data_IF_428819243009
#
_entry.id   IF_428819243009
#
_cell.length_a   1.000
_cell.length_b   1.000
_cell.length_c   1.000
_cell.angle_alpha   90.00
_cell.angle_beta   90.00
_cell.angle_gamma   90.00
#
_symmetry.space_group_name_H-M   'P 1'
#
loop_
_entity.id
_entity.type
_entity.pdbx_description
1 polymer ?
#
# COMPACT_ATOMS: atom_id res chain seq x y z
N UNK A 1 7.74 9.43 -12.57
CA UNK A 1 7.57 8.43 -14.26
C UNK A 1 7.24 7.35 -14.00
N UNK A 2 7.72 6.39 -13.03
CA UNK A 2 6.90 5.06 -12.57
C UNK A 2 5.85 4.89 -12.43
N UNK A 3 4.77 5.82 -11.39
CA UNK A 3 3.07 6.10 -11.48
C UNK A 3 2.71 6.04 -12.59
N UNK A 4 3.12 6.90 -13.63
CA UNK A 4 2.73 6.89 -14.93
C UNK A 4 2.63 5.69 -15.59
N UNK A 5 4.00 5.03 -15.82
CA UNK A 5 4.11 3.67 -16.10
C UNK A 5 2.99 3.08 -15.96
N UNK A 6 3.07 2.70 -14.73
CA UNK A 6 1.91 1.84 -13.93
C UNK A 6 0.76 2.34 -14.76
N UNK A 7 0.13 2.84 -14.36
CA UNK A 7 -0.78 3.52 -15.20
C UNK A 7 -1.43 3.48 -16.78
N UNK A 8 -0.06 3.21 -17.63
CA UNK A 8 -0.36 3.16 -19.23
C UNK A 8 -0.46 1.88 -18.93
N UNK A 9 0.63 0.72 -18.37
CA UNK A 9 0.07 -0.54 -18.49
C UNK A 9 -1.02 -1.10 -18.68
N UNK A 10 -2.22 -0.60 -18.16
CA UNK A 10 -3.52 -0.71 -17.51
C UNK A 10 -4.04 -0.55 -18.68
N UNK A 11 -4.37 0.10 -19.61
CA UNK A 11 -4.80 0.66 -20.67
C UNK A 11 -4.17 -0.82 -21.96
N UNK A 12 -3.48 -1.67 -21.41
CA UNK A 12 -2.83 -2.61 -22.21
C UNK A 12 -3.98 -4.28 -21.87
N UNK A 13 -4.34 -3.77 -20.77
CA UNK A 13 -4.74 -5.44 -20.24
C UNK A 13 -6.57 -5.25 -20.89
N UNK A 14 -6.49 -6.75 -21.67
CA UNK A 14 -7.92 -6.83 -22.01
C UNK A 14 -9.23 -6.96 -21.30
N UNK A 15 -8.69 -7.02 -19.71
CA UNK A 15 -9.65 -7.17 -18.76
C UNK A 15 -9.91 -6.17 -17.85
N UNK A 16 -11.71 -6.39 -17.30
CA UNK A 16 -12.40 -5.21 -16.83
C UNK A 16 -12.22 -5.31 -15.56
N UNK A 17 -11.01 -5.25 -14.81
CA UNK A 17 -10.52 -5.31 -13.48
C UNK A 17 -11.38 -3.98 -12.73
N UNK A 18 -12.25 -4.69 -11.93
CA UNK A 18 -12.58 -3.44 -10.54
C UNK A 18 -11.83 -2.73 -10.17
N UNK A 19 -10.88 -3.20 -9.50
CA UNK A 19 -10.00 -3.04 -8.38
C UNK A 19 -8.57 -3.42 -9.05
N UNK A 20 -7.58 -2.02 -8.75
CA UNK A 20 -5.96 -2.02 -8.75
C UNK A 20 -5.27 -2.24 -8.01
N UNK A 21 -4.37 -2.78 -7.35
CA UNK A 21 -3.89 -2.41 -6.25
C UNK A 21 -2.57 -2.21 -6.64
N UNK A 22 -1.82 -1.28 -6.03
CA UNK A 22 -0.18 -0.95 -6.19
C UNK A 22 0.59 -1.19 -5.16
N UNK A 23 1.59 -2.13 -5.52
CA UNK A 23 2.31 -2.94 -4.05
C UNK A 23 3.27 -2.23 -3.50
N UNK A 24 3.88 -0.71 -4.53
CA UNK A 24 4.91 -0.67 -4.00
C UNK A 24 5.48 0.99 -4.32
N UNK A 25 4.74 1.31 -3.19
CA UNK A 25 4.66 2.97 -3.61
C UNK A 25 5.41 3.32 -2.21
N UNK A 26 6.61 3.68 -2.39
CA UNK A 26 7.65 3.97 -1.94
C UNK A 26 8.03 5.68 -1.31
N UNK A 27 7.43 6.16 -1.51
CA UNK A 27 7.53 7.96 -1.48
C UNK A 27 6.05 8.84 -2.07
N UNK A 28 6.11 9.89 -0.81
CA UNK A 28 5.06 10.24 -0.80
C UNK A 28 4.64 11.00 -2.43
N UNK A 29 5.28 11.58 -2.80
CA UNK A 29 4.93 11.44 -4.46
C UNK A 29 4.07 10.57 -5.03
N UNK A 30 4.46 9.68 -4.65
CA UNK A 30 3.52 8.10 -5.51
C UNK A 30 2.32 8.45 -5.27
N UNK A 31 2.34 8.36 -3.61
CA UNK A 31 0.57 8.61 -2.67
C UNK A 31 0.25 9.83 -3.59
N UNK A 32 0.48 11.05 -3.60
CA UNK A 32 -0.08 12.25 -4.35
C UNK A 32 -0.56 12.21 -5.63
N UNK A 33 0.81 11.75 -6.28
CA UNK A 33 0.53 11.31 -7.63
C UNK A 33 -1.24 10.28 -8.02
N UNK A 34 -1.19 9.58 -7.33
CA UNK A 34 -2.62 8.73 -7.38
C UNK A 34 -3.95 9.01 -6.23
N UNK A 35 -3.75 9.89 -5.87
CA UNK A 35 -5.07 10.15 -4.89
C UNK A 35 -4.88 12.00 -5.89
N UNK A 36 -4.26 12.63 -6.44
CA UNK A 36 -4.37 13.51 -7.50
C UNK A 36 -5.27 13.16 -8.88
N UNK A 37 -5.24 11.72 -9.49
CA UNK A 37 -5.67 11.27 -9.89
C UNK A 37 -6.83 10.40 -10.28
N UNK A 38 -7.49 9.72 -8.98
CA UNK A 38 -8.40 9.02 -8.93
C UNK A 38 -9.12 9.42 -8.25
N UNK A 39 -8.95 10.65 -6.95
CA UNK A 39 -9.39 11.52 -6.05
C UNK A 39 -9.76 10.23 -5.20
N UNK A 40 -11.02 10.12 -4.37
CA UNK A 40 -11.62 9.56 -3.69
C UNK A 40 -12.30 7.64 -4.23
N UNK A 41 -11.24 7.39 -5.32
CA UNK A 41 -11.47 6.22 -5.54
C UNK A 41 -9.98 5.72 -5.16
N UNK A 42 -9.44 5.86 -4.50
CA UNK A 42 -8.01 5.82 -3.99
C UNK A 42 -8.14 5.26 -2.58
N UNK A 43 -7.83 3.92 -2.08
CA UNK A 43 -7.17 3.51 -0.55
C UNK A 43 -6.11 3.20 -0.47
N UNK A 44 -5.38 4.26 0.64
CA UNK A 44 -3.83 3.69 0.74
C UNK A 44 -3.96 3.43 2.25
N UNK A 45 -3.33 1.98 1.81
CA UNK A 45 -3.16 1.25 2.95
C UNK A 45 -1.90 0.73 3.62
N UNK A 46 -1.22 1.13 4.53
CA UNK A 46 -0.16 1.00 5.27
C UNK A 46 0.35 -0.98 5.80
N UNK A 47 0.61 -1.42 5.15
CA UNK A 47 0.97 -2.75 6.48
C UNK A 47 2.44 -2.38 7.29
N UNK A 48 2.01 -3.22 8.58
CA UNK A 48 3.19 -2.85 9.75
C UNK A 48 3.72 -4.38 9.89
N UNK A 49 4.36 -4.55 10.48
CA UNK A 49 5.08 -5.85 11.16
C UNK A 49 6.26 -4.77 12.57
N UNK A 50 5.69 -5.54 13.40
CA UNK A 50 6.66 -5.19 14.85
C UNK A 50 7.90 -5.40 14.65
N UNK A 51 9.17 -4.79 15.05
CA UNK A 51 10.69 -5.18 14.53
C UNK A 51 10.54 -7.03 15.30
N UNK A 52 10.14 -7.52 16.27
CA UNK A 52 9.47 -8.29 16.91
C UNK A 52 9.51 -9.80 15.69
N UNK A 53 8.15 -9.32 15.01
CA UNK A 53 7.64 -10.11 14.28
C UNK A 53 8.58 -10.14 12.78
N UNK A 54 9.44 -9.14 12.48
CA UNK A 54 10.15 -8.99 11.49
C UNK A 54 11.57 -10.00 11.67
N UNK A 55 12.24 -9.63 12.97
CA UNK A 55 13.46 -10.24 13.06
C UNK A 55 12.59 -12.40 13.39
N UNK A 56 12.29 -12.52 13.87
CA UNK A 56 11.50 -14.06 13.59
C UNK A 56 11.58 -14.53 12.27
N UNK A 57 11.23 -13.73 11.72
CA UNK A 57 11.32 -13.34 9.80
C UNK A 57 12.64 -13.64 9.03
N UNK A 58 13.68 -13.17 10.38
CA UNK A 58 15.19 -13.16 9.37
C UNK A 58 15.61 -11.63 9.50
N UNK A 59 14.96 -10.96 9.87
CA UNK A 59 15.02 -9.42 9.38
C UNK A 59 16.02 -9.20 10.54
N UNK A 60 17.61 -8.71 9.65
CA UNK A 60 18.49 -7.58 10.42
C UNK A 60 18.54 -6.34 9.55
N UNK A 61 18.20 -5.43 10.53
CA UNK A 61 18.96 -3.83 9.91
C UNK A 61 20.16 -4.35 9.17
N UNK A 62 20.20 -3.02 8.54
CA UNK A 62 21.80 -2.82 7.88
C UNK A 62 21.61 -1.64 7.26
N UNK A 63 22.70 -1.00 8.00
CA UNK A 63 23.06 0.21 7.62
C UNK A 63 23.44 0.58 6.32
N UNK A 64 23.19 1.61 5.66
CA UNK A 64 23.03 1.76 4.34
C UNK A 64 22.08 0.93 3.05
N UNK A 65 21.19 0.41 3.97
CA UNK A 65 20.06 -0.32 3.16
C UNK A 65 18.77 0.26 3.63
N UNK A 66 18.27 0.04 4.69
CA UNK A 66 17.30 0.15 5.47
C UNK A 66 17.10 1.67 6.11
N UNK A 67 17.97 2.21 6.29
CA UNK A 67 17.52 3.56 6.29
C UNK A 67 17.68 4.42 4.88
N UNK A 68 17.69 4.13 3.85
CA UNK A 68 17.15 4.92 2.38
C UNK A 68 16.75 5.26 2.23
N UNK A 69 16.05 6.18 1.56
CA UNK A 69 14.57 6.77 1.43
C UNK A 69 13.27 5.95 0.57
N UNK A 70 14.52 5.05 -0.13
CA UNK A 70 13.62 4.00 -0.30
C UNK A 70 12.69 3.15 0.15
N UNK A 71 13.40 3.09 1.54
CA UNK A 71 12.72 1.95 2.90
C UNK A 71 11.72 3.15 3.60
N UNK A 72 12.54 4.53 4.12
CA UNK A 72 12.05 5.05 4.84
C UNK A 72 10.92 6.27 4.13
N UNK A 73 11.25 6.59 3.15
CA UNK A 73 10.04 7.59 2.68
C UNK A 73 8.77 7.71 2.47
N UNK A 74 7.94 6.90 3.42
CA UNK A 74 6.82 6.80 3.62
C UNK A 74 6.64 7.14 5.45
N UNK A 75 7.63 7.05 6.27
CA UNK A 75 7.89 6.70 7.70
C UNK A 75 7.14 7.93 8.22
N UNK A 76 6.85 9.66 7.80
CA UNK A 76 6.32 10.73 8.08
C UNK A 76 5.20 10.77 7.89
N UNK A 77 4.66 9.96 6.82
CA UNK A 77 3.17 9.91 6.33
C UNK A 77 1.82 9.08 7.24
N UNK A 78 1.26 10.36 8.02
CA UNK A 78 0.14 10.11 8.63
C UNK A 78 -1.03 9.66 8.15
N UNK A 79 -1.52 10.29 7.05
CA UNK A 79 -3.07 10.23 6.98
C UNK A 79 -2.94 8.66 5.95
N UNK A 80 -3.21 7.69 6.05
CA UNK A 80 -3.82 6.18 5.86
C UNK A 80 -4.79 6.24 6.40
N UNK A 81 -5.75 5.39 4.84
CA UNK A 81 -7.08 4.90 5.58
C UNK A 81 -7.05 3.74 6.46
N UNK A 82 -6.12 2.54 6.18
CA UNK A 82 -5.57 1.57 6.96
C UNK A 82 -4.63 1.39 7.54
N UNK A 83 -4.13 0.59 8.41
CA UNK A 83 -2.85 0.26 9.00
C UNK A 83 -3.34 -0.90 9.39
N UNK A 84 -2.89 -1.86 8.65
CA UNK A 84 -2.83 -3.24 8.99
C UNK A 84 -1.29 -4.34 9.64
N UNK A 85 -1.62 -4.46 10.53
CA UNK A 85 -0.52 -5.16 11.31
C UNK A 85 -0.15 -6.92 10.74
N UNK A 86 0.76 -6.67 9.67
CA UNK A 86 1.43 -7.99 9.83
C UNK A 86 2.16 -8.64 10.90
N UNK A 87 1.48 -8.96 12.14
CA UNK A 87 1.45 -9.60 13.02
C UNK A 87 1.48 -11.36 13.00
N UNK A 88 1.37 -11.40 14.24
CA UNK A 88 1.47 -12.97 15.05
C UNK A 88 -0.43 -13.13 14.55
N UNK A 89 -1.19 -11.96 14.55
CA UNK A 89 -2.95 -12.15 14.83
C UNK A 89 -3.23 -11.30 13.90
N UNK A 90 -4.08 -11.43 12.67
CA UNK A 90 -5.06 -10.95 11.94
C UNK A 90 -5.84 -10.26 12.61
N UNK A 91 -5.81 -8.79 12.30
CA UNK A 91 -6.44 -7.68 13.29
C UNK A 91 -8.11 -7.70 12.38
N UNK A 92 -8.97 -6.84 12.93
CA UNK A 92 -10.33 -6.84 12.56
C UNK A 92 -9.65 -5.93 11.61
N UNK A 93 -9.04 -5.04 11.08
CA UNK A 93 -8.55 -3.93 10.05
C UNK A 93 -8.58 -4.87 8.71
N UNK A 94 -8.26 -6.34 8.99
CA UNK A 94 -8.32 -6.66 7.50
C UNK A 94 -9.97 -6.87 6.61
N UNK A 95 -10.42 -7.26 7.95
CA UNK A 95 -12.06 -7.67 7.22
C UNK A 95 -12.90 -6.01 7.02
N UNK A 96 -12.76 -4.78 7.88
CA UNK A 96 -12.96 -3.50 7.33
C UNK A 96 -12.44 -3.33 5.88
N UNK A 97 -11.14 -3.57 5.77
CA UNK A 97 -10.32 -3.30 4.65
C UNK A 97 -11.38 -3.95 3.39
N UNK A 98 -11.26 -5.16 3.28
CA UNK A 98 -12.38 -5.85 2.77
C UNK A 98 -13.59 -5.32 2.57
N UNK A 99 -14.35 -5.39 3.51
CA UNK A 99 -15.91 -4.46 3.32
C UNK A 99 -15.62 -3.46 2.58
N UNK A 100 -15.07 -2.42 2.86
CA UNK A 100 -14.15 -1.29 2.07
C UNK A 100 -14.26 -1.06 1.08
N UNK A 101 -13.66 -2.31 0.46
CA UNK A 101 -12.67 -2.48 -1.09
C UNK A 101 -14.45 -3.04 -1.90
N UNK A 102 -15.09 -3.61 -1.19
CA UNK A 102 -16.36 -4.45 -1.92
C UNK A 102 -17.32 -3.52 -2.30
N UNK A 103 -17.42 -2.50 -1.21
CA UNK A 103 -18.85 -1.07 -1.08
C UNK A 103 -18.02 -0.60 -2.35
N UNK A 104 -16.69 0.08 -2.37
CA UNK A 104 -16.26 0.98 -3.16
C UNK A 104 -15.88 0.05 -4.82
N UNK A 105 -16.14 -0.74 -5.49
CA UNK A 105 -16.08 -1.61 -6.11
C UNK A 105 -17.20 -2.26 -6.55
N UNK A 106 -18.74 -1.76 -5.83
CA UNK A 106 -20.17 -2.22 -5.81
C UNK A 106 -20.18 -4.01 -6.40
N UNK A 107 -19.09 -4.54 -5.35
CA UNK A 107 -18.70 -6.13 -5.15
C UNK A 107 -19.95 -6.49 -4.11
N UNK A 108 -21.32 -6.73 -4.30
CA UNK A 108 -22.28 -7.22 -3.47
C UNK A 108 -21.89 -8.37 -2.91
#
# INVERSE_FOLDING_TARGET
>A
YFCKKAVKNKNDVTTSSTCYVVVDCRRNSDIEYFSRKFGDRVLIVRIEASLHARTLRGFKFQRGIDDKESECGLDNYSTWDFVLQNGETLDNEYERLIKKIRIMCNIV
#
